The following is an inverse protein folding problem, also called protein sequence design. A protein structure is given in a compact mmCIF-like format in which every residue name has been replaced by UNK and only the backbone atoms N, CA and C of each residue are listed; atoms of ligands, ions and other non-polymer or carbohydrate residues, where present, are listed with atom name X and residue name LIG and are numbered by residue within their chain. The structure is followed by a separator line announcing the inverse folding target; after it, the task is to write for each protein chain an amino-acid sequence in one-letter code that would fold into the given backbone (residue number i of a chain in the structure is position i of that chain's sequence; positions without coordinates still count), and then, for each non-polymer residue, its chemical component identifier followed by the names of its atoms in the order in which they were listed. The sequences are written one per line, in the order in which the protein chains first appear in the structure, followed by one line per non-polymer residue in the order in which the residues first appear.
data_IF_290112551479
#
_entry.id   IF_290112551479
#
_cell.length_a   1.000
_cell.length_b   1.000
_cell.length_c   1.000
_cell.angle_alpha   90.00
_cell.angle_beta   90.00
_cell.angle_gamma   90.00
#
_symmetry.space_group_name_H-M   'P 1'
#
loop_
_entity.id
_entity.type
_entity.pdbx_description
1 polymer ?
#
# COMPACT_ATOMS: atom_id res chain seq x y z
N UNK A 1 -5.89 -7.76 0.93
CA UNK A 1 -7.82 -7.59 0.42
C UNK A 1 -7.51 -6.03 0.24
N UNK A 2 -8.66 -5.58 -0.84
CA UNK A 2 -8.74 -4.32 -0.86
C UNK A 2 -9.77 -3.34 0.08
N UNK A 3 -10.08 -1.97 -0.08
CA UNK A 3 -10.83 -1.85 0.88
C UNK A 3 -11.94 -1.50 -0.02
N UNK A 4 -12.48 -2.06 -1.24
CA UNK A 4 -13.77 -1.97 -1.74
C UNK A 4 -14.17 -3.13 -2.14
N UNK A 5 -15.34 -3.93 -2.90
CA UNK A 5 -15.56 -4.55 -3.22
C UNK A 5 -15.45 -5.00 -5.07
N UNK A 6 -14.95 -6.65 -5.30
CA UNK A 6 -14.57 -6.23 -6.90
C UNK A 6 -15.14 -5.73 -7.39
N UNK A 7 -16.77 -6.05 -7.56
CA UNK A 7 -17.83 -5.19 -8.65
C UNK A 7 -17.90 -4.15 -8.62
N UNK A 8 -17.36 -2.87 -7.71
CA UNK A 8 -16.82 -1.64 -7.36
C UNK A 8 -15.56 -1.25 -8.12
N UNK A 9 -14.34 -2.54 -7.70
CA UNK A 9 -13.30 -2.02 -8.49
C UNK A 9 -12.97 -2.45 -9.97
N UNK A 10 -13.90 -2.69 -10.71
CA UNK A 10 -13.68 -3.38 -11.79
C UNK A 10 -14.78 -2.53 -12.68
N UNK A 11 -15.11 -1.24 -12.29
CA UNK A 11 -15.74 -0.47 -12.94
C UNK A 11 -14.96 1.13 -12.99
N UNK A 12 -13.36 0.98 -12.16
CA UNK A 12 -12.98 2.12 -12.05
C UNK A 12 -11.17 1.55 -13.61
N UNK A 13 -11.39 3.28 -13.92
CA UNK A 13 -10.18 3.07 -15.05
C UNK A 13 -8.75 2.82 -14.79
N UNK A 14 -8.19 3.30 -13.49
CA UNK A 14 -7.45 3.02 -12.36
C UNK A 14 -7.56 2.83 -11.01
N UNK A 15 -6.70 1.66 -10.30
CA UNK A 15 -6.98 1.60 -8.94
C UNK A 15 -5.81 1.80 -8.39
N UNK A 16 -6.12 3.06 -7.60
CA UNK A 16 -4.42 3.26 -6.31
C UNK A 16 -4.81 2.75 -5.21
N UNK A 17 -3.59 1.62 -5.00
CA UNK A 17 -3.68 0.83 -3.53
C UNK A 17 -2.49 1.32 -2.92
N UNK A 18 -2.93 1.97 -1.80
CA UNK A 18 -2.00 2.60 -0.48
C UNK A 18 -2.46 2.12 1.14
N UNK A 19 -1.55 2.29 2.01
CA UNK A 19 -1.63 2.10 3.76
C UNK A 19 -1.63 3.35 4.38
N UNK A 20 -3.16 3.10 4.83
CA UNK A 20 -3.13 4.78 5.78
C UNK A 20 -3.99 4.25 7.15
N UNK A 21 -3.41 2.74 7.40
CA UNK A 21 -4.22 2.84 8.90
C UNK A 21 -2.63 1.53 9.27
N UNK A 22 -2.82 1.87 10.55
CA UNK A 22 -1.87 0.78 11.26
C UNK A 22 -0.26 0.67 10.47
N UNK A 23 0.19 2.14 10.25
CA UNK A 23 1.65 2.32 9.94
C UNK A 23 2.78 2.44 10.38
N UNK A 24 2.82 1.99 11.99
CA UNK A 24 3.95 1.57 12.68
C UNK A 24 3.56 -0.02 12.79
N UNK A 25 3.50 -0.77 11.93
CA UNK A 25 3.33 -2.55 12.28
C UNK A 25 4.71 -2.79 11.83
N UNK A 26 4.77 -4.27 12.52
CA UNK A 26 6.00 -4.84 12.36
C UNK A 26 6.19 -4.92 10.61
N UNK A 27 7.80 -4.37 10.65
CA UNK A 27 8.17 -5.03 8.91
C UNK A 27 7.70 -5.66 8.54
N UNK A 28 7.75 -7.35 9.13
CA UNK A 28 7.40 -7.94 8.02
C UNK A 28 5.61 -8.25 8.06
N UNK A 29 4.88 -7.84 8.74
CA UNK A 29 3.70 -7.96 8.67
C UNK A 29 3.19 -6.70 7.46
N UNK A 30 4.17 -5.53 7.52
CA UNK A 30 3.91 -4.63 6.32
C UNK A 30 3.84 -5.04 5.11
N UNK A 31 5.27 -5.57 4.94
CA UNK A 31 5.50 -6.45 3.83
C UNK A 31 4.09 -7.55 3.18
N UNK A 32 3.90 -8.11 4.09
CA UNK A 32 2.94 -9.70 3.95
C UNK A 32 1.53 -8.51 3.09
N UNK A 33 1.11 -7.45 4.00
CA UNK A 33 0.19 -6.86 3.65
C UNK A 33 0.40 -5.90 1.96
N UNK A 34 1.08 -5.58 2.27
CA UNK A 34 1.95 -4.29 0.70
C UNK A 34 1.66 -5.59 -0.23
N UNK A 35 2.67 -6.56 -0.32
CA UNK A 35 2.23 -7.79 -1.03
C UNK A 35 1.16 -8.45 -1.52
N UNK A 36 0.51 -8.51 -0.31
CA UNK A 36 -1.44 -9.10 -0.56
C UNK A 36 -2.02 -7.71 -1.29
N UNK A 37 -1.73 -6.31 -1.01
CA UNK A 37 -1.98 -5.22 -2.02
C UNK A 37 -2.35 -5.32 -3.49
N UNK A 38 -0.94 -5.55 -3.75
CA UNK A 38 -0.14 -5.15 -4.96
C UNK A 38 -0.91 -6.57 -5.69
N UNK A 39 -0.55 -7.63 -5.49
CA UNK A 39 -0.75 -9.04 -5.94
C UNK A 39 -2.14 -9.05 -6.06
N UNK A 40 -3.16 -8.10 -6.04
CA UNK A 40 -4.68 -8.27 -6.33
C UNK A 40 -5.01 -7.69 -7.94
N UNK A 41 -5.52 -8.63 -8.42
CA UNK A 41 -6.18 -8.41 -9.89
C UNK A 41 -6.21 -7.07 -10.34
N UNK A 42 -7.13 -6.08 -9.58
CA UNK A 42 -7.65 -4.88 -9.60
C UNK A 42 -6.35 -4.03 -9.38
N UNK A 43 -5.36 -4.26 -8.83
CA UNK A 43 -4.79 -2.86 -8.48
C UNK A 43 -3.28 -2.34 -9.86
N UNK A 44 -3.39 -1.52 -9.80
CA UNK A 44 -2.64 -0.95 -10.88
C UNK A 44 -1.61 -0.06 -10.47
N UNK A 45 -1.55 0.52 -9.42
CA UNK A 45 -0.57 1.57 -8.79
C UNK A 45 -0.57 1.13 -7.08
N UNK A 46 0.63 1.09 -6.74
CA UNK A 46 1.31 1.19 -5.77
C UNK A 46 1.55 2.89 -5.16
N UNK A 47 0.46 3.49 -4.21
CA UNK A 47 0.49 4.85 -3.87
C UNK A 47 1.88 5.00 -3.23
N UNK A 48 1.36 6.07 -2.13
CA UNK A 48 2.74 6.34 -1.35
C UNK A 48 2.85 5.61 -0.37
N UNK A 49 4.12 4.32 -0.16
CA UNK A 49 3.83 3.55 -0.12
C UNK A 49 4.49 3.72 1.68
N UNK A 50 5.11 4.68 1.36
CA UNK A 50 6.57 4.63 2.87
C UNK A 50 5.12 5.27 3.98
N UNK A 51 3.99 5.54 3.42
CA UNK A 51 2.93 7.03 4.33
C UNK A 51 3.88 7.67 4.92
N UNK A 52 5.45 8.46 4.89
CA UNK A 52 6.32 9.30 5.38
C UNK A 52 5.13 10.43 5.47
N UNK A 53 5.37 11.85 6.71
CA UNK A 53 5.06 12.71 6.37
C UNK A 53 5.92 13.68 6.92
N UNK A 54 6.49 14.89 5.78
CA UNK A 54 8.04 15.14 6.62
C UNK A 54 7.80 16.49 6.93
N UNK A 55 6.03 17.33 6.88
CA UNK A 55 5.64 18.36 7.27
C UNK A 55 4.05 18.63 6.98
N UNK A 56 3.35 19.65 7.51
CA UNK A 56 2.20 19.97 7.33
C UNK A 56 1.29 20.19 8.65
N UNK A 57 0.19 19.77 8.50
CA UNK A 57 -1.11 20.60 9.73
C UNK A 57 -1.19 19.32 10.70
N UNK A 58 -0.93 17.83 9.76
CA UNK A 58 -1.14 16.80 10.63
C UNK A 58 0.08 16.54 11.54
N UNK A 59 1.31 17.11 11.40
CA UNK A 59 2.34 16.99 11.86
C UNK A 59 3.75 15.99 11.13
N UNK A 60 4.42 15.43 12.15
CA UNK A 60 5.98 15.01 11.14
C UNK A 60 5.32 13.27 11.61
N UNK A 61 5.51 12.51 10.40
CA UNK A 61 5.28 10.77 10.72
C UNK A 61 6.51 10.19 10.25
N UNK A 62 7.00 9.11 10.76
CA UNK A 62 8.70 8.66 9.82
C UNK A 62 7.42 7.81 9.20
N UNK A 63 8.26 7.00 8.06
CA UNK A 63 8.54 5.93 7.47
C UNK A 63 8.04 4.56 8.01
N UNK A 64 6.95 4.30 7.19
CA UNK A 64 6.87 2.43 7.70
C UNK A 64 7.77 1.51 7.26
N UNK A 65 8.25 0.62 8.41
CA UNK A 65 9.12 -0.48 7.97
C UNK A 65 8.34 -1.40 7.38
N UNK A 66 9.05 -1.97 6.30
CA UNK A 66 8.61 -3.10 4.98
C UNK A 66 9.73 -3.15 4.09
N UNK A 67 10.12 -4.08 3.49
CA UNK A 67 10.99 -5.03 2.47
C UNK A 67 10.52 -4.34 1.16
N UNK A 68 11.54 -3.23 0.54
CA UNK A 68 10.88 -2.65 -0.52
C UNK A 68 11.61 -3.76 -1.89
N UNK A 69 12.53 -4.65 -1.50
CA UNK A 69 12.37 -5.21 -2.60
C UNK A 69 11.58 -6.42 -3.18
N UNK A 70 10.94 -7.30 -1.57
CA UNK A 70 9.59 -7.92 -2.13
C UNK A 70 8.54 -7.23 -2.48
N UNK A 71 8.49 -5.93 -2.17
CA UNK A 71 7.13 -5.49 -2.17
C UNK A 71 7.24 -5.00 -4.33
N UNK A 72 8.39 -4.43 -4.18
CA UNK A 72 8.32 -4.05 -5.35
C UNK A 72 8.94 -4.85 -6.62
N UNK A 73 9.14 -6.39 -6.54
CA UNK A 73 9.09 -7.46 -7.07
C UNK A 73 7.98 -7.75 -7.02
N UNK A 74 6.90 -7.84 -6.03
CA UNK A 74 5.63 -8.26 -6.16
C UNK A 74 4.58 -7.13 -6.75
N UNK A 75 5.21 -6.04 -7.36
CA UNK A 75 4.68 -5.02 -8.33
C UNK A 75 5.07 -5.05 -9.95
N UNK A 76 5.90 -6.14 -9.83
CA UNK A 76 6.33 -6.43 -11.03
C UNK A 76 5.61 -7.35 -12.33
N UNK A 77 5.57 -8.44 -11.19
CA UNK A 77 4.77 -9.58 -11.63
C UNK A 77 3.14 -9.08 -11.80
#
# INVERSE_FOLDING_TARGET
SLDQEPEMLDRLDIVVASVHSKLSMDSAAMTRRMVRAVANGHTDVLGHCTGRLIAGNRGIRPESKFDAEAVFTACRE
#
